data_IF_652979261038
#
_entry.id   IF_652979261038
#
_cell.length_a   1.000
_cell.length_b   1.000
_cell.length_c   1.000
_cell.angle_alpha   90.00
_cell.angle_beta   90.00
_cell.angle_gamma   90.00
#
_symmetry.space_group_name_H-M   'P 1'
#
loop_
_entity.id
_entity.type
_entity.pdbx_description
1 polymer ?
#
# COMPACT_ATOMS: atom_id res chain seq x y z
N UNK A 1 28.39 33.77 -59.41
CA UNK A 1 26.73 33.37 -58.88
C UNK A 1 27.47 32.22 -58.13
N UNK A 2 27.43 32.21 -56.44
CA UNK A 2 28.43 31.88 -55.35
C UNK A 2 26.72 31.21 -54.45
N UNK A 3 26.29 30.01 -54.55
CA UNK A 3 25.32 29.50 -53.27
C UNK A 3 25.98 29.11 -52.38
N UNK A 4 25.52 29.68 -51.37
CA UNK A 4 25.54 29.44 -49.63
C UNK A 4 23.92 28.95 -49.32
N UNK A 5 23.60 27.66 -49.16
CA UNK A 5 22.56 26.97 -48.44
C UNK A 5 23.00 26.80 -46.97
N UNK A 6 22.57 27.84 -46.38
CA UNK A 6 22.95 27.70 -44.59
C UNK A 6 22.32 26.75 -44.24
N UNK A 7 22.79 25.98 -44.14
CA UNK A 7 21.96 24.42 -43.04
C UNK A 7 21.89 25.25 -41.90
N UNK A 8 21.39 25.51 -40.96
CA UNK A 8 20.51 25.74 -39.31
C UNK A 8 20.45 24.17 -39.01
N UNK A 9 21.48 23.76 -38.41
CA UNK A 9 21.00 22.35 -37.54
C UNK A 9 20.80 22.81 -36.13
N UNK A 10 19.42 22.74 -35.61
CA UNK A 10 18.76 22.96 -34.64
C UNK A 10 19.13 21.67 -33.68
N UNK A 11 20.01 21.60 -32.61
CA UNK A 11 20.14 20.68 -31.65
C UNK A 11 19.11 20.49 -30.64
N UNK A 12 18.02 19.85 -30.71
CA UNK A 12 17.46 19.59 -29.98
C UNK A 12 17.88 18.79 -28.86
N UNK A 13 18.41 19.63 -27.55
CA UNK A 13 18.55 18.69 -26.36
C UNK A 13 16.85 18.27 -25.26
N UNK A 14 16.98 17.28 -26.04
CA UNK A 14 15.95 16.43 -24.94
C UNK A 14 16.38 16.21 -24.27
N UNK A 15 15.64 17.21 -23.02
CA UNK A 15 15.30 17.06 -21.31
C UNK A 15 14.53 15.85 -21.04
N UNK A 16 15.16 14.55 -21.86
CA UNK A 16 14.55 13.18 -20.68
C UNK A 16 14.10 13.83 -19.24
N UNK A 17 12.89 13.91 -18.81
CA UNK A 17 12.01 13.86 -17.66
C UNK A 17 12.37 12.63 -17.58
N UNK A 18 12.80 11.82 -16.81
CA UNK A 18 13.40 10.54 -16.05
C UNK A 18 12.26 10.82 -14.59
N UNK A 19 10.74 11.28 -15.13
CA UNK A 19 10.04 10.86 -13.66
C UNK A 19 10.31 9.51 -13.39
N UNK A 20 10.49 9.75 -12.03
CA UNK A 20 10.79 8.56 -10.73
C UNK A 20 9.21 8.47 -10.61
N UNK A 21 8.25 7.14 -11.31
CA UNK A 21 7.52 6.80 -11.27
C UNK A 21 6.74 6.27 -10.25
N UNK A 22 7.02 6.08 -9.38
CA UNK A 22 7.08 4.81 -8.07
C UNK A 22 6.00 5.03 -8.23
N UNK A 23 4.95 4.02 -9.16
CA UNK A 23 3.25 4.21 -8.64
C UNK A 23 2.55 4.22 -7.78
N UNK A 24 2.12 4.95 -7.19
CA UNK A 24 1.49 5.57 -5.84
C UNK A 24 0.85 3.99 -5.45
N UNK A 25 0.36 3.16 -4.83
CA UNK A 25 -0.08 2.51 -4.16
C UNK A 25 -1.74 2.60 -4.14
N UNK A 26 -2.49 2.23 -4.78
CA UNK A 26 -4.10 1.86 -5.00
C UNK A 26 -5.16 0.83 -3.97
N UNK A 27 -4.21 0.03 -3.54
CA UNK A 27 -4.82 -1.22 -2.25
C UNK A 27 -4.08 -1.42 -1.17
N UNK A 28 -4.82 -2.14 -0.42
CA UNK A 28 -3.91 -2.24 1.36
C UNK A 28 -4.36 -4.03 1.06
N UNK A 29 -3.65 -5.00 1.40
CA UNK A 29 -3.57 -5.88 1.80
C UNK A 29 -3.40 -6.56 3.34
N UNK A 30 -4.68 -7.04 4.04
CA UNK A 30 -4.11 -7.84 4.94
C UNK A 30 -3.62 -8.98 5.13
N UNK A 31 -2.54 -9.40 5.73
CA UNK A 31 -2.33 -11.16 6.26
C UNK A 31 -2.41 -11.62 7.18
N UNK A 32 -3.33 -12.86 7.39
CA UNK A 32 -2.82 -12.95 8.38
C UNK A 32 -3.24 -14.59 8.96
N UNK A 33 -2.58 -15.33 9.48
CA UNK A 33 -2.88 -16.58 9.50
C UNK A 33 -2.65 -17.56 7.90
N UNK A 34 -3.54 -18.43 7.49
CA UNK A 34 -3.53 -18.68 6.24
C UNK A 34 -4.74 -17.91 5.48
N UNK A 35 -5.19 -16.49 5.87
CA UNK A 35 -6.21 -15.81 4.82
C UNK A 35 -5.68 -14.08 4.63
N UNK A 36 -6.27 -13.87 3.84
CA UNK A 36 -5.90 -12.54 3.45
C UNK A 36 -7.31 -11.63 3.01
N UNK A 37 -7.30 -10.66 3.39
CA UNK A 37 -8.58 -9.62 2.54
C UNK A 37 -7.27 -8.57 1.99
N UNK A 38 -8.41 -7.71 1.12
CA UNK A 38 -7.18 -6.86 0.45
C UNK A 38 -8.57 -5.71 0.20
N UNK A 39 -8.40 -4.63 0.40
CA UNK A 39 -9.55 -3.31 -0.17
C UNK A 39 -8.74 -2.29 -0.94
N UNK A 40 -9.57 -0.89 -1.91
CA UNK A 40 -9.22 -0.04 -2.12
C UNK A 40 -8.49 0.64 -1.22
N UNK A 41 -7.44 1.49 -1.58
CA UNK A 41 -7.47 2.75 -1.13
C UNK A 41 -7.90 4.10 -1.80
N UNK A 42 -9.52 4.40 -1.20
CA UNK A 42 -10.34 5.37 -1.53
C UNK A 42 -9.52 6.94 -1.53
N UNK A 43 -10.13 7.87 -2.66
CA UNK A 43 -9.66 9.24 -2.79
C UNK A 43 -8.95 9.96 -1.70
N UNK A 44 -9.84 9.59 -0.49
CA UNK A 44 -9.24 10.44 0.94
C UNK A 44 -7.98 9.76 1.47
N UNK A 45 -7.62 8.94 0.25
CA UNK A 45 -6.29 7.74 1.62
C UNK A 45 -6.72 7.25 2.46
N UNK A 46 -7.66 7.19 2.59
CA UNK A 46 -8.14 5.86 3.82
C UNK A 46 -8.85 4.14 2.84
N UNK A 47 -9.05 2.81 4.02
CA UNK A 47 -9.26 2.01 3.40
C UNK A 47 -10.31 1.25 4.63
N UNK A 48 -11.22 0.75 4.13
CA UNK A 48 -11.85 -0.10 5.23
C UNK A 48 -12.58 -1.37 4.31
N UNK A 49 -12.54 -2.38 4.79
CA UNK A 49 -13.06 -3.80 4.57
C UNK A 49 -13.73 -4.72 6.31
N UNK A 50 -14.71 -5.33 5.48
CA UNK A 50 -15.54 -6.17 6.64
C UNK A 50 -15.77 -7.46 5.69
N UNK A 51 -15.06 -8.51 6.35
CA UNK A 51 -15.04 -10.00 6.10
C UNK A 51 -16.28 -10.58 7.24
N UNK A 52 -17.51 -11.09 6.78
CA UNK A 52 -18.44 -11.66 8.30
C UNK A 52 -18.89 -13.12 7.32
N UNK A 53 -18.51 -13.73 8.04
CA UNK A 53 -18.63 -15.02 7.80
C UNK A 53 -19.57 -16.69 8.82
N UNK A 54 -19.09 -17.71 8.54
CA UNK A 54 -20.00 -18.46 9.55
C UNK A 54 -18.99 -18.77 10.76
N UNK A 55 -17.64 -18.62 10.48
CA UNK A 55 -16.47 -19.13 11.53
C UNK A 55 -15.64 -17.85 11.98
N UNK A 56 -15.68 -16.54 11.07
CA UNK A 56 -14.86 -15.13 11.59
C UNK A 56 -15.73 -14.01 11.19
N UNK A 57 -15.01 -12.71 12.08
CA UNK A 57 -15.60 -11.48 11.03
C UNK A 57 -14.74 -10.40 11.48
N UNK A 58 -14.08 -10.57 10.62
CA UNK A 58 -13.00 -9.45 10.36
C UNK A 58 -12.70 -8.23 9.88
N UNK A 59 -12.60 -6.93 10.55
CA UNK A 59 -12.94 -5.63 9.99
C UNK A 59 -11.65 -4.99 10.02
N UNK A 60 -11.21 -4.37 8.73
CA UNK A 60 -9.98 -4.25 8.31
C UNK A 60 -9.79 -2.30 7.71
N UNK A 61 -9.61 -1.83 8.76
CA UNK A 61 -9.65 -0.15 8.25
C UNK A 61 -7.97 0.48 8.57
N UNK A 62 -8.21 1.76 7.98
CA UNK A 62 -6.85 3.17 8.29
C UNK A 62 -7.10 3.92 7.18
N UNK A 63 -5.57 4.45 7.50
CA UNK A 63 -5.31 5.58 6.37
C UNK A 63 -3.89 5.68 5.98
N UNK A 64 -3.63 6.34 5.18
CA UNK A 64 -1.91 6.30 4.63
C UNK A 64 -2.24 7.86 4.15
N UNK A 65 -0.84 8.16 4.66
CA UNK A 65 -0.32 9.76 4.93
C UNK A 65 1.01 9.43 4.04
N UNK A 66 1.13 10.28 3.04
CA UNK A 66 2.46 10.00 2.27
C UNK A 66 3.38 11.01 2.78
N UNK A 67 5.11 10.75 2.77
CA UNK A 67 5.62 11.45 3.63
C UNK A 67 6.78 11.16 2.55
N UNK A 68 7.12 12.06 1.11
CA UNK A 68 8.23 12.13 0.77
C UNK A 68 7.57 11.18 -0.71
N UNK A 69 8.82 9.84 -0.49
CA UNK A 69 8.77 8.76 -0.73
C UNK A 69 8.18 7.76 0.04
N UNK A 70 7.73 7.51 0.81
CA UNK A 70 7.45 6.85 2.29
C UNK A 70 5.81 7.00 2.71
N UNK A 71 5.64 5.82 3.29
CA UNK A 71 4.14 6.31 3.33
C UNK A 71 4.07 5.64 5.43
N UNK A 72 3.50 6.45 5.76
CA UNK A 72 2.59 6.69 7.07
C UNK A 72 1.26 5.56 6.98
N UNK A 73 1.01 4.18 7.20
CA UNK A 73 0.10 3.66 7.90
C UNK A 73 -0.45 3.61 8.73
N UNK A 74 -1.69 3.74 9.12
CA UNK A 74 -2.30 3.75 10.28
C UNK A 74 -3.63 2.38 9.93
N UNK A 75 -3.08 1.67 10.66
CA UNK A 75 -4.18 0.02 10.90
C UNK A 75 -4.87 -0.43 11.91
N UNK A 76 -6.15 -0.32 11.76
CA UNK A 76 -7.26 -0.77 12.62
C UNK A 76 -7.94 -2.35 12.16
N UNK A 77 -7.23 -3.12 12.92
CA UNK A 77 -7.96 -4.64 12.54
C UNK A 77 -8.61 -4.98 13.62
N UNK A 78 -9.69 -5.40 13.43
CA UNK A 78 -10.76 -6.01 14.06
C UNK A 78 -10.79 -7.54 13.95
N UNK A 79 -10.39 -8.93 14.69
CA UNK A 79 -10.64 -9.97 14.49
C UNK A 79 -11.66 -10.51 15.51
N UNK A 80 -12.84 -11.61 15.15
CA UNK A 80 -13.62 -12.28 15.93
C UNK A 80 -13.41 -13.59 15.37
N UNK A 81 -13.58 -14.78 16.09
CA UNK A 81 -13.28 -16.13 15.82
C UNK A 81 -14.97 -16.25 16.57
N UNK A 82 -15.96 -16.99 15.65
CA UNK A 82 -16.92 -17.39 16.17
C UNK A 82 -17.23 -18.92 16.38
N UNK A 83 -16.03 -19.32 15.89
CA UNK A 83 -15.92 -21.23 16.63
C UNK A 83 -15.26 -20.93 17.82
N UNK A 84 -14.12 -20.23 18.10
CA UNK A 84 -13.54 -20.13 19.38
C UNK A 84 -13.89 -18.92 20.24
N UNK A 85 -15.04 -18.52 20.21
CA UNK A 85 -15.68 -17.12 21.08
C UNK A 85 -14.48 -16.76 21.38
N UNK A 86 -13.85 -15.83 20.47
CA UNK A 86 -12.68 -15.03 21.23
C UNK A 86 -12.72 -13.66 20.03
N UNK A 87 -12.06 -12.58 20.54
CA UNK A 87 -12.07 -11.27 20.01
C UNK A 87 -10.69 -10.64 20.30
N UNK A 88 -10.25 -10.24 19.06
CA UNK A 88 -8.90 -9.84 18.90
C UNK A 88 -8.96 -8.39 18.17
N UNK A 89 -8.20 -7.45 18.64
CA UNK A 89 -8.10 -5.85 18.37
C UNK A 89 -6.68 -4.99 18.29
N UNK A 90 -6.13 -4.92 17.09
CA UNK A 90 -4.58 -4.57 16.75
C UNK A 90 -5.19 -3.07 16.05
N UNK A 91 -4.51 -1.97 16.91
CA UNK A 91 -4.27 -0.99 16.19
C UNK A 91 -2.91 -0.35 16.36
N UNK A 92 -2.16 0.23 15.17
CA UNK A 92 -0.61 0.43 14.92
C UNK A 92 -0.71 1.16 14.12
N UNK A 93 0.52 2.28 14.21
CA UNK A 93 0.83 2.65 13.01
C UNK A 93 2.30 2.56 12.65
N UNK A 94 2.72 2.30 11.08
CA UNK A 94 3.89 1.85 10.89
C UNK A 94 4.20 3.16 9.56
N UNK A 95 5.67 3.43 9.64
CA UNK A 95 6.42 4.09 8.36
C UNK A 95 6.55 2.54 7.50
N UNK A 96 6.50 2.62 6.19
CA UNK A 96 6.38 1.86 5.18
C UNK A 96 7.21 2.50 4.58
N UNK A 97 8.61 2.36 4.20
CA UNK A 97 9.47 3.21 3.09
C UNK A 97 9.35 2.54 1.96
N UNK A 98 9.69 3.35 0.66
CA UNK A 98 9.22 3.16 -0.83
C UNK A 98 10.05 2.08 -1.10
N UNK A 99 10.78 1.22 -0.77
CA UNK A 99 11.94 0.24 -1.24
C UNK A 99 10.72 -1.32 -0.73
N UNK A 100 9.83 -0.98 0.52
CA UNK A 100 8.78 -1.85 1.17
C UNK A 100 7.70 -2.21 -0.03
N UNK A 101 7.23 -1.10 -0.50
CA UNK A 101 6.22 -1.33 -1.67
C UNK A 101 5.87 -2.26 -2.45
N UNK A 102 4.73 -3.47 -2.09
CA UNK A 102 4.83 -4.69 -2.66
C UNK A 102 5.27 -5.62 -2.05
N UNK A 103 5.73 -5.46 -0.87
CA UNK A 103 6.22 -6.44 0.38
C UNK A 103 5.55 -6.43 1.37
N UNK A 104 5.48 -7.75 2.05
CA UNK A 104 4.35 -7.55 3.67
C UNK A 104 5.30 -6.97 4.50
N UNK A 105 4.73 -6.18 5.37
CA UNK A 105 5.56 -5.75 6.61
C UNK A 105 4.42 -6.42 8.17
N UNK A 106 5.44 -6.50 8.81
CA UNK A 106 5.10 -7.56 9.97
C UNK A 106 4.31 -6.70 10.47
N UNK A 107 3.66 -6.49 11.54
CA UNK A 107 2.90 -5.73 12.84
C UNK A 107 2.03 -6.36 13.43
N UNK A 108 2.31 -7.25 13.57
CA UNK A 108 1.71 -8.44 15.13
C UNK A 108 1.94 -10.02 14.51
N UNK A 109 1.96 -10.80 15.98
CA UNK A 109 2.58 -11.91 16.16
C UNK A 109 1.85 -12.09 17.13
N UNK A 110 0.82 -13.44 17.06
CA UNK A 110 0.25 -13.78 17.74
C UNK A 110 0.05 -15.20 17.81
N UNK A 111 0.22 -16.13 19.04
CA UNK A 111 0.24 -17.95 18.55
C UNK A 111 0.79 -18.33 17.38
N UNK A 112 2.47 -18.13 17.09
CA UNK A 112 3.02 -17.88 15.72
C UNK A 112 2.43 -17.96 14.48
N UNK A 113 1.12 -17.32 14.70
CA UNK A 113 0.44 -16.75 13.65
C UNK A 113 0.73 -15.07 12.84
N UNK A 114 1.60 -14.86 11.82
CA UNK A 114 2.24 -13.36 11.83
C UNK A 114 0.71 -12.39 10.91
N UNK A 115 0.56 -11.42 11.76
CA UNK A 115 0.15 -10.26 10.68
C UNK A 115 0.58 -9.18 10.06
N UNK A 116 0.33 -9.79 8.78
CA UNK A 116 1.32 -8.00 7.86
C UNK A 116 0.47 -7.49 6.98
N UNK A 117 0.86 -6.46 6.37
CA UNK A 117 0.04 -5.59 5.38
C UNK A 117 1.06 -5.35 4.34
N UNK A 118 0.34 -5.07 3.21
CA UNK A 118 1.02 -4.90 1.69
C UNK A 118 0.69 -3.81 1.08
N UNK A 119 1.36 -2.31 0.47
CA UNK A 119 0.82 -1.46 -0.15
C UNK A 119 1.08 -2.18 -1.63
N UNK A 120 -0.03 -1.67 -2.62
CA UNK A 120 -0.01 -2.69 -3.58
C UNK A 120 -0.82 -1.56 -4.48
#
# INVERSE_FOLDING_TARGET
>A
MFKSKSILALSMFAFGCFAHQDSEPTSVVLNYGDSSISTDIQANRKFHVVRDNESEHVEFSGGIIKEYSDYIVNVHIIRKSKIRRSSRELNTTVLMNSDQIGKPLVIGIENDEFTSITLR
#
